data_IF_788215490094
#
_entry.id   IF_788215490094
#
_cell.length_a   1.000
_cell.length_b   1.000
_cell.length_c   1.000
_cell.angle_alpha   90.00
_cell.angle_beta   90.00
_cell.angle_gamma   90.00
#
_symmetry.space_group_name_H-M   'P 1'
#
loop_
_entity.id
_entity.type
_entity.pdbx_description
1 polymer ?
#
# COMPACT_ATOMS: atom_id res chain seq x y z
N UNK A 1 17.94 -13.72 57.61
CA UNK A 1 17.67 -12.95 56.27
C UNK A 1 18.63 -12.54 55.14
N UNK A 2 19.27 -13.83 54.95
CA UNK A 2 20.60 -13.63 54.19
C UNK A 2 20.41 -12.88 52.77
N UNK A 3 21.27 -12.81 51.78
CA UNK A 3 21.50 -12.51 50.76
C UNK A 3 21.34 -13.18 49.89
N UNK A 4 21.25 -14.62 49.54
CA UNK A 4 20.82 -15.89 48.68
C UNK A 4 19.27 -15.67 48.77
N UNK A 5 18.27 -15.10 49.96
CA UNK A 5 17.33 -15.40 50.10
C UNK A 5 16.66 -14.41 49.26
N UNK A 6 17.42 -13.02 49.37
CA UNK A 6 16.95 -12.05 48.73
C UNK A 6 17.00 -12.03 47.23
N UNK A 7 18.31 -12.77 46.65
CA UNK A 7 18.70 -13.33 45.23
C UNK A 7 17.51 -14.15 44.83
N UNK A 8 17.28 -15.21 45.56
CA UNK A 8 16.18 -16.09 45.08
C UNK A 8 14.65 -15.68 44.97
N UNK A 9 14.63 -14.45 45.89
CA UNK A 9 13.35 -13.19 45.91
C UNK A 9 13.46 -12.71 44.77
N UNK A 10 14.26 -12.15 44.06
CA UNK A 10 14.03 -11.39 43.17
C UNK A 10 13.74 -12.49 41.78
N UNK A 11 14.57 -13.59 41.78
CA UNK A 11 14.34 -13.97 40.46
C UNK A 11 13.24 -14.61 40.86
N UNK A 12 12.16 -14.50 41.77
CA UNK A 12 10.99 -15.16 41.74
C UNK A 12 9.94 -14.09 41.35
N UNK A 13 10.51 -12.84 41.89
CA UNK A 13 9.49 -11.53 41.70
C UNK A 13 9.78 -11.25 40.02
N UNK A 14 10.55 -11.44 39.33
CA UNK A 14 11.48 -10.98 37.36
C UNK A 14 10.04 -12.00 37.24
N UNK A 15 10.31 -13.95 37.52
CA UNK A 15 9.35 -14.45 36.67
C UNK A 15 7.81 -14.31 37.20
N UNK A 16 7.17 -14.05 38.44
CA UNK A 16 6.12 -13.28 38.15
C UNK A 16 5.78 -12.32 37.65
N UNK A 17 6.34 -11.47 37.41
CA UNK A 17 6.27 -10.32 36.87
C UNK A 17 6.50 -10.86 35.13
N UNK A 18 6.98 -11.05 34.38
CA UNK A 18 6.82 -11.72 33.21
C UNK A 18 5.87 -12.48 32.99
N UNK A 19 5.40 -13.58 33.54
CA UNK A 19 4.14 -13.97 33.91
C UNK A 19 2.72 -12.94 33.75
N UNK A 20 2.97 -12.11 35.00
CA UNK A 20 2.11 -11.06 34.66
C UNK A 20 2.06 -10.16 33.33
N UNK A 21 3.11 -9.69 32.91
CA UNK A 21 2.98 -8.96 31.74
C UNK A 21 2.49 -10.08 30.44
N UNK A 22 2.92 -10.99 30.39
CA UNK A 22 1.90 -12.08 29.54
C UNK A 22 0.89 -11.86 29.50
N UNK A 23 0.27 -12.41 30.82
CA UNK A 23 -1.21 -12.38 30.80
C UNK A 23 -1.39 -11.11 30.58
N UNK A 24 -1.43 -9.88 30.85
CA UNK A 24 -1.58 -8.32 30.16
C UNK A 24 -1.97 -8.20 28.62
N UNK A 25 -0.72 -9.16 27.92
CA UNK A 25 -0.85 -8.50 26.60
C UNK A 25 -2.13 -9.78 26.02
N UNK A 26 -2.26 -10.71 26.77
CA UNK A 26 -3.36 -12.04 26.51
C UNK A 26 -4.91 -11.25 26.98
N UNK A 27 -4.65 -10.57 27.73
CA UNK A 27 -6.00 -9.40 28.05
C UNK A 27 -6.34 -8.38 27.14
N UNK A 28 -5.62 -7.09 27.26
CA UNK A 28 -5.25 -6.50 25.51
C UNK A 28 -6.27 -7.08 24.91
N UNK A 29 -6.58 -8.11 24.47
CA UNK A 29 -7.81 -8.76 23.18
C UNK A 29 -9.17 -8.43 23.49
N UNK A 30 -9.59 -8.17 24.53
CA UNK A 30 -10.56 -8.75 25.36
C UNK A 30 -11.63 -7.04 25.52
N UNK A 31 -11.45 -6.05 24.85
CA UNK A 31 -13.03 -5.09 24.61
C UNK A 31 -12.33 -4.16 23.30
N UNK A 32 -12.75 -4.74 22.46
CA UNK A 32 -13.28 -4.08 21.28
C UNK A 32 -14.38 -4.88 20.61
N UNK A 33 -15.88 -4.27 20.45
CA UNK A 33 -16.81 -4.90 19.68
C UNK A 33 -16.72 -5.24 17.99
N UNK A 34 -17.89 -5.96 18.31
CA UNK A 34 -18.04 -7.62 16.84
C UNK A 34 -17.32 -7.04 15.92
N UNK A 35 -16.37 -7.83 15.48
CA UNK A 35 -15.62 -8.07 14.26
C UNK A 35 -16.76 -9.25 13.41
N UNK A 36 -17.17 -8.51 12.68
CA UNK A 36 -18.00 -9.46 11.97
C UNK A 36 -16.57 -10.49 11.10
N UNK A 37 -16.58 -11.36 10.63
CA UNK A 37 -15.96 -12.46 9.51
C UNK A 37 -15.50 -11.27 8.22
N UNK A 38 -14.51 -10.99 8.11
CA UNK A 38 -14.42 -10.26 6.92
C UNK A 38 -13.62 -11.16 6.05
N UNK A 39 -14.59 -12.35 5.43
CA UNK A 39 -14.06 -12.83 4.12
C UNK A 39 -14.49 -12.25 3.26
N UNK A 40 -13.88 -11.03 2.50
CA UNK A 40 -14.42 -10.23 1.24
C UNK A 40 -13.58 -8.84 1.60
N UNK A 41 -13.20 -8.53 0.78
CA UNK A 41 -12.45 -7.47 -0.22
C UNK A 41 -13.09 -6.22 0.70
N UNK A 42 -12.29 -5.13 1.25
CA UNK A 42 -12.94 -3.89 2.16
C UNK A 42 -13.48 -2.96 0.97
N UNK A 43 -14.55 -2.20 0.59
CA UNK A 43 -15.12 -1.43 -0.08
C UNK A 43 -14.10 -0.49 -0.28
N UNK A 44 -13.61 -0.25 -1.28
CA UNK A 44 -13.17 0.90 -1.62
C UNK A 44 -13.13 1.94 -1.24
N UNK A 45 -13.19 2.61 -0.62
CA UNK A 45 -13.07 4.18 0.02
C UNK A 45 -13.40 4.69 -1.46
N UNK A 46 -13.97 5.59 -1.89
CA UNK A 46 -13.88 6.55 -2.74
C UNK A 46 -12.42 6.88 -3.23
N UNK A 47 -11.76 6.63 -4.25
CA UNK A 47 -10.80 6.93 -4.62
C UNK A 47 -11.16 9.06 -5.15
N UNK A 48 -10.27 9.65 -4.72
CA UNK A 48 -10.05 10.84 -4.69
C UNK A 48 -10.39 10.66 -6.30
N UNK A 49 -11.37 11.32 -7.15
CA UNK A 49 -11.50 10.85 -8.57
C UNK A 49 -9.94 11.24 -9.43
N UNK A 50 -8.83 10.78 -9.46
CA UNK A 50 -8.28 10.77 -10.29
C UNK A 50 -8.74 9.43 -11.06
N UNK A 51 -8.82 10.38 -12.36
CA UNK A 51 -9.04 9.76 -13.71
C UNK A 51 -8.03 9.57 -14.81
N UNK A 52 -8.11 8.86 -15.98
CA UNK A 52 -7.20 8.73 -16.93
C UNK A 52 -6.90 9.70 -17.71
N UNK A 53 -5.66 10.73 -17.91
CA UNK A 53 -5.40 11.38 -19.32
C UNK A 53 -4.81 10.82 -20.00
N UNK A 54 -4.78 10.93 -21.59
CA UNK A 54 -3.49 9.95 -22.06
C UNK A 54 -3.55 8.97 -22.14
N UNK A 55 -2.41 8.39 -22.01
CA UNK A 55 -1.70 6.82 -21.72
C UNK A 55 -1.45 7.01 -20.26
N UNK A 56 -1.75 7.96 -18.98
CA UNK A 56 -1.45 7.61 -17.94
C UNK A 56 -0.45 7.60 -17.03
N UNK A 57 0.95 8.41 -18.00
CA UNK A 57 1.87 8.34 -17.10
C UNK A 57 1.93 9.55 -15.58
N UNK A 58 0.97 10.23 -15.83
CA UNK A 58 0.96 11.16 -14.80
C UNK A 58 -0.17 10.72 -13.81
N UNK A 59 -1.21 9.86 -14.00
CA UNK A 59 -1.98 8.78 -13.27
C UNK A 59 -1.22 8.80 -11.88
N UNK A 60 -1.87 9.71 -10.84
CA UNK A 60 -1.68 9.35 -9.14
C UNK A 60 -2.94 8.78 -8.32
N UNK A 61 -3.61 8.16 -8.86
CA UNK A 61 -4.76 7.59 -8.25
C UNK A 61 -4.45 6.30 -7.47
N UNK A 62 -5.29 5.61 -6.27
CA UNK A 62 -4.72 4.32 -6.38
C UNK A 62 -5.67 3.35 -6.02
N UNK A 63 -5.89 2.34 -7.90
CA UNK A 63 -6.30 1.90 -8.21
C UNK A 63 -5.71 0.72 -8.27
N UNK A 64 -5.78 -0.16 -7.75
CA UNK A 64 -4.70 -1.57 -7.43
C UNK A 64 -5.00 -3.04 -7.58
N UNK A 65 -6.09 -2.81 -8.60
CA UNK A 65 -6.60 -4.26 -9.12
C UNK A 65 -6.55 -4.21 -10.63
N UNK A 66 -6.50 -4.79 -11.93
CA UNK A 66 -6.40 -5.15 -12.84
C UNK A 66 -7.40 -5.18 -13.19
N UNK A 67 -7.65 -5.01 -15.27
CA UNK A 67 -9.14 -5.03 -15.69
C UNK A 67 -9.71 -6.18 -15.15
N UNK A 68 -9.34 -7.27 -15.54
CA UNK A 68 -9.45 -8.66 -14.80
C UNK A 68 -9.72 -8.89 -13.31
N UNK A 69 -9.48 -8.32 -12.52
CA UNK A 69 -9.89 -7.79 -11.32
C UNK A 69 -8.64 -8.69 -10.22
N UNK A 70 -7.55 -9.04 -10.73
CA UNK A 70 -6.54 -9.48 -10.20
C UNK A 70 -5.86 -8.26 -9.48
N UNK A 71 -5.17 -8.40 -8.36
CA UNK A 71 -4.81 -7.94 -7.03
C UNK A 71 -3.14 -7.46 -7.92
N UNK A 72 -2.65 -6.17 -7.61
CA UNK A 72 -1.64 -5.77 -8.00
C UNK A 72 -0.34 -5.76 -6.98
N UNK A 73 0.45 -6.56 -7.40
CA UNK A 73 1.82 -6.69 -6.61
C UNK A 73 2.75 -5.52 -6.82
N UNK A 74 2.97 -5.16 -4.94
CA UNK A 74 3.76 -3.91 -5.26
C UNK A 74 4.94 -3.79 -5.48
N UNK A 75 5.01 -2.61 -6.51
CA UNK A 75 6.17 -2.25 -7.01
C UNK A 75 7.74 -2.11 -6.44
N UNK A 76 7.68 -2.29 -4.95
CA UNK A 76 8.93 -2.38 -4.13
C UNK A 76 9.29 -3.55 -4.03
N UNK A 77 8.15 -4.74 -4.21
CA UNK A 77 8.27 -6.39 -3.99
C UNK A 77 8.56 -7.20 -5.21
N UNK A 78 9.56 -8.08 -4.98
CA UNK A 78 10.35 -8.84 -5.61
C UNK A 78 9.59 -10.48 -6.28
N UNK A 79 8.02 -10.21 -5.71
CA UNK A 79 7.45 -11.95 -5.42
C UNK A 79 6.02 -11.51 -5.57
N UNK A 80 5.60 -12.51 -6.76
CA UNK A 80 5.66 -13.47 -7.24
C UNK A 80 6.96 -13.06 -8.51
N UNK A 81 6.67 -11.37 -9.14
CA UNK A 81 6.98 -11.37 -10.60
C UNK A 81 8.10 -10.41 -10.19
N UNK A 82 9.72 -10.96 -10.26
CA UNK A 82 10.91 -10.44 -10.18
C UNK A 82 11.10 -9.22 -11.36
N UNK A 83 11.35 -7.82 -11.15
CA UNK A 83 11.31 -6.55 -12.06
C UNK A 83 12.24 -6.02 -11.64
N UNK A 84 12.71 -5.24 -12.44
CA UNK A 84 13.30 -3.83 -11.94
C UNK A 84 12.49 -2.44 -12.53
N UNK A 85 11.53 -2.50 -12.54
CA UNK A 85 10.51 -1.27 -12.33
C UNK A 85 10.48 -1.33 -10.74
N UNK A 86 10.94 -0.74 -9.99
CA UNK A 86 11.27 -0.70 -8.76
C UNK A 86 11.39 0.74 -8.50
N UNK A 87 10.69 1.80 -7.10
CA UNK A 87 11.09 3.01 -6.73
C UNK A 87 12.22 3.00 -6.85
N UNK A 88 13.58 2.24 -6.47
CA UNK A 88 14.47 2.60 -6.47
C UNK A 88 15.37 2.56 -7.80
N UNK A 89 14.67 2.57 -9.01
CA UNK A 89 15.13 2.70 -10.26
C UNK A 89 14.42 3.85 -11.45
N UNK A 90 13.04 3.99 -10.88
CA UNK A 90 12.35 4.73 -11.46
C UNK A 90 11.79 5.67 -10.49
N UNK A 91 12.89 6.47 -9.86
CA UNK A 91 11.70 7.53 -8.42
C UNK A 91 11.14 8.76 -8.79
N UNK A 92 11.48 9.04 -10.43
CA UNK A 92 10.45 10.25 -10.74
C UNK A 92 9.27 9.65 -11.40
N UNK A 93 8.67 8.03 -11.45
CA UNK A 93 7.70 7.53 -11.48
C UNK A 93 6.59 7.14 -10.77
N UNK A 94 6.76 7.41 -9.67
CA UNK A 94 5.75 6.98 -8.27
C UNK A 94 5.61 6.16 -8.17
N UNK A 95 6.01 5.14 -7.86
CA UNK A 95 5.82 3.26 -7.91
C UNK A 95 5.56 3.03 -6.68
N UNK A 96 4.34 4.11 -6.29
CA UNK A 96 3.88 3.92 -4.75
C UNK A 96 3.15 2.95 -4.78
N UNK A 97 3.51 1.52 -3.19
CA UNK A 97 2.82 0.49 -2.69
C UNK A 97 2.72 -0.59 -4.00
N UNK A 98 1.10 -0.72 -4.55
CA UNK A 98 0.85 -1.30 -5.49
C UNK A 98 -0.04 -0.60 -6.53
N UNK A 99 0.02 0.93 -6.54
CA UNK A 99 -0.95 1.25 -7.54
C UNK A 99 -0.60 1.08 -8.90
N UNK A 100 -1.59 1.65 -9.82
CA UNK A 100 -1.38 0.58 -11.31
C UNK A 100 -0.64 2.66 -11.54
N UNK A 101 0.10 2.23 -12.09
CA UNK A 101 0.82 3.37 -12.97
C UNK A 101 1.68 2.85 -14.29
N UNK A 102 1.82 3.95 -15.18
CA UNK A 102 2.89 3.09 -16.67
C UNK A 102 4.54 4.25 -16.49
N UNK A 103 5.33 3.47 -15.87
CA UNK A 103 6.79 4.31 -16.13
C UNK A 103 7.30 4.09 -17.09
N UNK A 104 6.92 3.25 -18.20
CA UNK A 104 7.35 3.05 -19.04
C UNK A 104 7.12 3.54 -20.59
N UNK A 105 5.79 4.07 -20.33
CA UNK A 105 5.25 4.52 -21.84
C UNK A 105 4.44 4.06 -22.44
N UNK A 106 3.71 2.78 -21.95
CA UNK A 106 2.53 2.04 -22.41
C UNK A 106 1.36 2.33 -22.83
N UNK A 107 0.86 1.68 -23.23
CA UNK A 107 -1.06 2.22 -23.66
C UNK A 107 -1.50 2.79 -22.69
N UNK A 108 -1.29 2.25 -21.30
CA UNK A 108 -2.38 2.73 -20.13
C UNK A 108 -1.86 2.03 -19.11
N UNK A 109 -2.05 2.68 -18.28
CA UNK A 109 -1.45 2.25 -16.74
C UNK A 109 -1.42 0.57 -16.37
N UNK A 110 -0.43 -0.17 -15.24
CA UNK A 110 -0.78 -1.69 -15.75
C UNK A 110 -0.10 -1.71 -13.85
N UNK A 111 -0.17 -2.91 -13.68
CA UNK A 111 0.74 -3.38 -12.64
C UNK A 111 1.36 -5.10 -12.73
N UNK A 112 2.47 -5.20 -12.32
CA UNK A 112 2.79 -6.58 -11.79
C UNK A 112 1.60 -7.32 -10.76
N UNK A 113 0.76 -8.55 -11.34
CA UNK A 113 -0.37 -9.23 -10.10
C UNK A 113 0.14 -9.90 -9.34
N UNK A 114 -0.55 -10.35 -8.72
CA UNK A 114 -0.20 -11.78 -7.20
C UNK A 114 0.21 -12.62 -8.04
N UNK A 115 -0.78 -12.96 -8.79
CA UNK A 115 -1.08 -14.36 -9.76
C UNK A 115 0.46 -14.81 -10.33
N UNK A 116 0.77 -15.83 -10.41
CA UNK A 116 1.69 -16.65 -10.67
C UNK A 116 2.06 -16.67 -12.00
N UNK A 117 0.72 -16.85 -12.90
CA UNK A 117 0.57 -17.19 -13.91
C UNK A 117 0.43 -15.57 -14.66
N UNK A 118 -0.10 -14.93 -14.43
CA UNK A 118 -0.17 -13.35 -15.08
C UNK A 118 0.70 -12.55 -14.61
N UNK A 119 1.89 -12.38 -15.28
CA UNK A 119 3.40 -11.51 -15.32
C UNK A 119 3.10 -10.21 -14.71
N UNK A 120 2.07 -9.34 -15.49
CA UNK A 120 1.44 -8.13 -15.29
C UNK A 120 0.16 -8.07 -16.24
N UNK A 121 -1.05 -6.98 -15.94
CA UNK A 121 -2.08 -6.56 -16.37
C UNK A 121 -1.94 -5.02 -16.46
N UNK A 122 -2.89 -4.97 -17.63
CA UNK A 122 -3.52 -3.56 -17.66
C UNK A 122 -4.40 -3.10 -16.71
N UNK A 123 -5.07 -2.11 -15.86
CA UNK A 123 -5.47 -1.61 -15.44
C UNK A 123 -6.86 -1.06 -15.74
N UNK A 124 -8.11 -1.25 -15.29
CA UNK A 124 -9.25 -0.47 -16.17
C UNK A 124 -9.61 1.18 -15.10
N UNK A 125 -8.76 2.12 -15.69
CA UNK A 125 -9.15 3.40 -14.86
C UNK A 125 -10.13 4.51 -15.85
N UNK A 126 -11.14 4.76 -15.58
CA UNK A 126 -12.40 5.76 -16.04
C UNK A 126 -11.74 6.81 -16.74
N UNK A 127 -12.33 7.77 -17.59
CA UNK A 127 -11.23 8.25 -18.55
C UNK A 127 -11.90 9.53 -17.89
N UNK A 128 -11.60 10.56 -17.33
CA UNK A 128 -11.42 12.20 -17.12
C UNK A 128 -12.37 12.87 -18.39
N UNK A 129 -12.66 12.19 -19.51
CA UNK A 129 -13.20 13.03 -20.59
C UNK A 129 -14.83 11.89 -20.67
N UNK A 130 -14.94 10.86 -19.55
CA UNK A 130 -16.35 10.16 -19.53
C UNK A 130 -16.78 10.98 -18.35
N UNK A 131 -16.41 11.40 -17.23
CA UNK A 131 -17.22 12.36 -16.18
C UNK A 131 -18.05 12.99 -17.01
N UNK A 132 -19.70 12.58 -16.09
CA UNK A 132 -20.30 13.87 -16.41
C UNK A 132 -19.95 15.14 -15.59
N UNK A 133 -19.84 16.12 -16.59
CA UNK A 133 -19.37 17.70 -16.13
C UNK A 133 -20.44 18.17 -14.70
N UNK A 134 -19.98 17.63 -13.89
CA UNK A 134 -20.93 18.04 -12.47
C UNK A 134 -19.97 18.69 -11.35
N UNK A 135 -19.22 20.24 -11.15
CA UNK A 135 -18.74 20.56 -10.55
C UNK A 135 -17.27 20.08 -9.92
N UNK A 136 -16.18 20.59 -10.00
CA UNK A 136 -15.35 21.31 -8.89
C UNK A 136 -14.54 22.52 -9.45
N UNK A 137 -15.22 23.31 -9.41
CA UNK A 137 -14.27 25.18 -9.39
C UNK A 137 -13.22 25.19 -8.17
N UNK A 138 -12.14 24.30 -7.75
CA UNK A 138 -11.57 24.66 -7.27
C UNK A 138 -9.65 24.33 -7.35
N UNK A 139 -9.42 26.05 -7.55
CA UNK A 139 -7.95 27.04 -7.41
C UNK A 139 -6.72 25.70 -8.13
N UNK A 140 -6.07 26.50 -8.68
CA UNK A 140 -4.53 26.66 -9.69
C UNK A 140 -4.00 26.58 -8.36
N UNK A 141 -3.06 25.83 -8.23
CA UNK A 141 -2.32 25.90 -7.35
C UNK A 141 -1.09 25.10 -7.52
N UNK A 142 -0.07 25.48 -8.66
CA UNK A 142 1.10 25.12 -9.85
C UNK A 142 1.62 24.58 -8.52
N UNK A 143 2.30 23.35 -8.54
CA UNK A 143 3.78 22.83 -7.78
C UNK A 143 4.10 21.30 -8.63
N UNK A 144 4.36 21.55 -10.44
CA UNK A 144 4.60 20.95 -10.64
C UNK A 144 6.57 21.02 -10.43
N UNK A 145 6.86 19.97 -10.02
CA UNK A 145 8.52 20.11 -9.33
C UNK A 145 8.99 19.29 -10.38
N UNK A 146 10.16 20.68 -11.63
CA UNK A 146 11.12 19.66 -12.45
C UNK A 146 11.82 18.79 -11.25
N UNK A 147 11.60 17.37 -12.28
CA UNK A 147 12.94 16.25 -11.49
C UNK A 147 14.20 17.08 -12.74
N UNK A 148 15.24 17.58 -11.91
CA UNK A 148 16.41 17.55 -12.03
C UNK A 148 17.17 16.68 -12.88
N UNK A 149 17.32 16.69 -14.17
CA UNK A 149 18.21 15.67 -14.20
C UNK A 149 19.78 16.47 -14.15
N UNK A 150 20.50 15.93 -13.25
CA UNK A 150 22.25 16.23 -13.19
C UNK A 150 22.60 14.51 -13.47
N UNK A 151 22.85 14.86 -15.05
CA UNK A 151 23.53 13.66 -15.42
C UNK A 151 25.17 14.84 -15.23
N UNK A 152 25.84 13.49 -13.77
CA UNK A 152 27.25 13.99 -13.58
C UNK A 152 28.07 13.10 -15.13
#
# INVERSE_FOLDING_TARGET
FTLKNAFLEMERITEELNLKQNLEEHVKIGHQTPHIHQTSNPPPSPPGLQCLSGKGESYRGSIAVTASGKICQAWSAQKPHNHSRTPENYPCKNLERNYCRNPDGESMPWCYTTDKETRWEYCEIPSCDSQPAGKFIYFIVHSVSPCFTTRV
#
